data_IF_470996047489
#
_entry.id   IF_470996047489
#
_cell.length_a   1.000
_cell.length_b   1.000
_cell.length_c   1.000
_cell.angle_alpha   90.00
_cell.angle_beta   90.00
_cell.angle_gamma   90.00
#
_symmetry.space_group_name_H-M   'P 1'
#
loop_
_entity.id
_entity.type
_entity.pdbx_description
1 polymer ?
#
# COMPACT_ATOMS: atom_id res chain seq x y z
N UNK A 1 24.22 33.80 50.53
CA UNK A 1 24.22 32.69 49.98
C UNK A 1 23.17 32.23 49.30
N UNK A 2 22.79 32.77 48.19
CA UNK A 2 21.35 32.79 47.29
C UNK A 2 21.64 31.13 46.65
N UNK A 3 21.14 30.01 46.70
CA UNK A 3 21.16 29.03 46.27
C UNK A 3 20.34 28.88 45.13
N UNK A 4 21.42 28.22 44.36
CA UNK A 4 20.76 28.36 42.95
C UNK A 4 20.65 26.49 42.81
N UNK A 5 19.10 26.46 43.13
CA UNK A 5 18.46 25.37 42.52
C UNK A 5 18.42 24.63 41.04
N UNK A 6 19.09 23.79 40.74
CA UNK A 6 19.50 23.08 39.64
C UNK A 6 18.43 21.94 39.63
N UNK A 7 16.97 21.66 39.35
CA UNK A 7 16.51 21.11 38.81
C UNK A 7 16.82 20.20 37.55
N UNK A 8 17.10 19.04 38.08
CA UNK A 8 17.89 18.11 37.14
C UNK A 8 16.33 17.45 36.03
N UNK A 9 16.18 17.66 34.53
CA UNK A 9 15.38 17.80 33.78
C UNK A 9 15.09 16.32 33.86
N UNK A 10 14.48 15.49 34.90
CA UNK A 10 13.98 14.00 35.04
C UNK A 10 12.88 14.31 34.55
N UNK A 11 13.06 13.05 32.81
CA UNK A 11 11.32 12.75 32.63
C UNK A 11 11.04 11.90 33.31
N UNK A 12 9.42 11.84 33.89
CA UNK A 12 9.21 10.86 34.81
C UNK A 12 8.34 9.81 34.27
N UNK A 13 8.12 10.13 32.87
CA UNK A 13 7.64 9.12 32.18
C UNK A 13 8.30 8.85 30.90
N UNK A 14 8.06 7.29 30.38
CA UNK A 14 8.74 6.74 29.32
C UNK A 14 7.75 7.20 28.07
N UNK A 15 8.25 8.16 27.00
CA UNK A 15 7.76 8.44 25.90
C UNK A 15 7.02 7.25 25.53
N UNK A 16 6.69 6.16 25.38
CA UNK A 16 6.05 5.22 24.60
C UNK A 16 4.60 5.02 25.48
N UNK A 17 4.65 5.33 26.91
CA UNK A 17 3.36 5.35 27.66
C UNK A 17 2.93 6.16 27.41
N UNK A 18 2.76 7.42 26.60
CA UNK A 18 1.90 8.88 26.85
C UNK A 18 0.89 8.06 26.14
N UNK A 19 -0.56 8.02 27.26
CA UNK A 19 -1.80 7.31 27.27
C UNK A 19 -2.86 8.50 26.76
N UNK A 20 -2.74 9.85 27.33
CA UNK A 20 -3.35 11.02 26.86
C UNK A 20 -3.44 11.12 25.21
N UNK A 21 -4.15 11.55 24.65
CA UNK A 21 -4.28 11.18 23.44
C UNK A 21 -3.74 12.90 22.79
N UNK A 22 -4.02 13.85 23.81
CA UNK A 22 -3.60 15.35 23.53
C UNK A 22 -2.60 15.62 23.27
N UNK A 23 -1.83 14.94 24.14
CA UNK A 23 -0.14 14.71 24.34
C UNK A 23 0.61 14.08 23.42
N UNK A 24 0.05 13.20 22.57
CA UNK A 24 0.64 12.10 21.71
C UNK A 24 0.54 13.27 20.44
N UNK A 25 -0.68 13.77 20.32
CA UNK A 25 -0.84 14.65 19.20
C UNK A 25 0.29 15.82 19.31
N UNK A 26 0.74 16.64 20.51
CA UNK A 26 1.90 17.33 20.55
C UNK A 26 2.94 16.71 20.12
N UNK A 27 3.38 15.44 20.67
CA UNK A 27 4.34 15.10 20.49
C UNK A 27 4.59 14.60 19.02
N UNK A 28 3.60 13.45 18.25
CA UNK A 28 3.50 13.97 16.42
C UNK A 28 3.80 14.97 15.37
N UNK A 29 3.18 16.10 16.28
CA UNK A 29 3.57 17.12 15.43
C UNK A 29 4.78 17.66 15.77
N UNK A 30 5.51 17.37 16.87
CA UNK A 30 6.91 18.08 16.46
C UNK A 30 7.65 17.39 15.75
N UNK A 31 7.38 15.69 15.85
CA UNK A 31 8.73 15.10 15.03
C UNK A 31 8.22 14.99 13.64
N UNK A 32 6.41 15.59 13.17
CA UNK A 32 6.83 16.19 11.81
C UNK A 32 7.21 16.95 11.48
N UNK A 33 7.06 18.28 12.27
CA UNK A 33 8.13 19.50 11.88
C UNK A 33 9.41 19.26 12.14
N UNK A 34 10.06 18.46 12.86
CA UNK A 34 11.89 17.85 12.89
C UNK A 34 12.07 17.18 11.39
N UNK A 35 11.10 16.53 10.97
CA UNK A 35 11.20 15.88 9.49
C UNK A 35 11.06 17.12 8.52
N UNK A 36 10.39 17.48 8.82
CA UNK A 36 9.85 18.77 7.65
C UNK A 36 11.56 19.54 7.28
N UNK A 37 11.96 20.08 8.87
CA UNK A 37 12.87 20.93 8.95
C UNK A 37 14.19 19.79 7.75
N UNK A 38 14.65 18.94 8.53
CA UNK A 38 15.49 18.04 7.85
C UNK A 38 15.17 17.87 6.07
N UNK A 39 13.87 17.31 5.50
CA UNK A 39 13.36 17.43 4.23
C UNK A 39 13.76 18.60 3.46
N UNK A 40 13.52 19.60 4.32
CA UNK A 40 14.19 21.03 3.92
C UNK A 40 15.54 21.32 3.75
N UNK A 41 16.10 20.82 4.26
CA UNK A 41 18.05 20.44 4.38
C UNK A 41 18.19 19.03 2.96
N UNK A 42 17.28 18.82 2.78
CA UNK A 42 17.59 17.88 1.37
C UNK A 42 17.96 16.40 2.36
N UNK A 43 17.78 16.45 3.38
CA UNK A 43 18.08 14.89 4.41
C UNK A 43 16.81 14.23 4.21
N UNK A 44 16.87 12.83 3.58
CA UNK A 44 15.75 11.96 3.40
C UNK A 44 15.51 11.09 4.54
N UNK A 45 14.61 10.82 5.35
CA UNK A 45 14.25 9.71 6.18
C UNK A 45 13.24 9.27 6.20
N UNK A 46 12.44 7.81 5.82
CA UNK A 46 11.30 6.99 5.93
C UNK A 46 11.72 5.72 5.89
N UNK A 47 10.55 5.44 5.25
CA UNK A 47 10.14 3.97 4.83
C UNK A 47 9.96 4.00 3.64
N UNK A 48 8.96 4.60 2.85
CA UNK A 48 8.37 4.52 2.03
C UNK A 48 8.58 5.14 0.83
N UNK A 49 9.50 4.52 0.04
CA UNK A 49 10.35 4.80 -0.99
C UNK A 49 9.87 5.55 -1.98
N UNK A 50 8.36 5.31 -2.78
CA UNK A 50 7.80 6.31 -3.35
C UNK A 50 7.24 7.66 -2.75
N UNK A 51 7.48 8.01 -1.60
CA UNK A 51 7.16 9.47 -0.92
C UNK A 51 8.32 10.13 -0.90
N UNK A 52 9.41 9.18 -0.40
CA UNK A 52 10.63 9.80 -0.50
C UNK A 52 11.20 10.13 -1.62
N UNK A 53 11.12 9.47 -3.14
CA UNK A 53 11.69 10.13 -4.34
C UNK A 53 10.57 11.29 -4.31
N UNK A 54 9.24 11.48 -4.37
CA UNK A 54 8.66 12.77 -4.52
C UNK A 54 9.19 13.57 -3.83
N UNK A 55 9.40 13.52 -2.71
CA UNK A 55 9.92 14.67 -1.38
C UNK A 55 11.70 15.10 -2.62
N UNK A 56 12.28 14.05 -2.21
CA UNK A 56 13.74 14.18 -3.35
C UNK A 56 13.99 15.34 -4.37
N UNK A 57 12.70 14.70 -5.13
CA UNK A 57 12.32 15.47 -6.38
C UNK A 57 11.78 16.68 -5.99
N UNK A 58 10.99 17.15 -5.44
CA UNK A 58 10.93 18.73 -4.82
C UNK A 58 11.86 19.11 -3.85
N UNK A 59 13.04 18.69 -3.43
CA UNK A 59 14.05 19.10 -2.36
C UNK A 59 15.16 19.62 -3.33
N UNK A 60 15.24 18.91 -4.75
CA UNK A 60 16.50 18.97 -5.49
C UNK A 60 16.39 20.30 -6.48
N UNK A 61 14.63 20.93 -6.81
CA UNK A 61 14.23 21.59 -7.72
C UNK A 61 14.80 22.69 -6.48
N UNK A 62 14.78 22.71 -5.59
CA UNK A 62 14.56 24.05 -4.63
C UNK A 62 16.06 24.09 -4.00
N UNK A 63 16.84 23.13 -3.70
CA UNK A 63 18.16 23.19 -3.51
C UNK A 63 19.12 23.71 -5.08
N UNK A 64 18.90 23.91 -6.13
CA UNK A 64 19.36 24.07 -7.25
C UNK A 64 19.94 24.97 -7.28
N UNK A 65 19.31 26.44 -6.01
CA UNK A 65 20.28 27.88 -6.06
C UNK A 65 21.08 28.06 -5.05
N UNK A 66 21.52 27.27 -4.30
CA UNK A 66 22.46 27.78 -3.33
C UNK A 66 23.60 26.64 -3.10
N UNK A 67 24.64 27.01 -3.48
CA UNK A 67 25.63 26.16 -3.73
C UNK A 67 26.86 26.56 -2.72
N UNK A 68 26.38 27.04 -1.42
CA UNK A 68 27.64 27.51 -0.62
C UNK A 68 28.05 26.23 -0.15
N UNK A 69 29.57 26.81 -0.06
CA UNK A 69 30.46 25.37 0.13
C UNK A 69 30.44 25.11 1.81
N UNK A 70 29.98 25.93 2.45
CA UNK A 70 29.80 25.57 4.10
C UNK A 70 28.29 25.02 4.23
N UNK A 71 27.44 25.45 3.71
CA UNK A 71 26.18 24.42 3.78
C UNK A 71 26.07 22.94 3.07
N UNK A 72 27.16 22.59 2.21
CA UNK A 72 27.19 21.54 1.92
C UNK A 72 27.97 20.59 2.70
N UNK A 73 29.03 21.58 3.92
CA UNK A 73 29.89 20.80 5.16
C UNK A 73 28.91 20.40 5.90
N UNK A 74 28.26 21.15 6.53
CA UNK A 74 26.65 21.37 7.27
C UNK A 74 26.12 20.25 7.18
N UNK A 75 25.87 20.12 6.30
CA UNK A 75 24.84 18.92 5.21
C UNK A 75 25.54 17.96 6.05
N UNK A 76 26.56 17.88 5.25
CA UNK A 76 27.13 16.29 5.47
C UNK A 76 27.56 16.16 7.04
N UNK A 77 28.14 16.95 7.91
CA UNK A 77 27.98 16.75 9.41
C UNK A 77 26.79 16.53 9.51
N UNK A 78 25.52 16.77 9.62
CA UNK A 78 24.64 16.55 10.13
C UNK A 78 23.67 14.72 9.74
N UNK A 79 24.19 14.66 8.33
CA UNK A 79 24.22 13.16 8.04
C UNK A 79 25.04 12.16 8.82
N UNK A 80 26.04 12.66 8.73
CA UNK A 80 27.17 11.91 9.75
C UNK A 80 26.52 11.56 11.29
N UNK A 81 26.13 12.74 11.59
CA UNK A 81 25.56 12.79 13.19
C UNK A 81 24.43 11.95 13.33
N UNK A 82 23.19 12.30 12.29
CA UNK A 82 22.00 11.18 12.18
C UNK A 82 22.30 9.82 12.09
N UNK A 83 23.49 9.08 11.23
CA UNK A 83 23.80 7.83 11.05
C UNK A 83 24.62 7.52 12.27
N UNK A 84 25.19 8.25 13.32
CA UNK A 84 26.02 7.75 14.80
C UNK A 84 24.70 7.79 15.49
N UNK A 85 23.53 8.64 15.64
CA UNK A 85 22.12 8.40 15.81
C UNK A 85 21.51 7.03 15.41
N UNK A 86 21.63 6.10 14.56
CA UNK A 86 20.80 5.15 14.16
C UNK A 86 20.01 5.54 13.04
N UNK A 87 19.77 6.67 12.29
CA UNK A 87 18.77 6.86 11.97
C UNK A 87 19.44 6.54 10.23
N UNK A 88 18.44 5.35 9.71
CA UNK A 88 18.54 5.22 8.24
C UNK A 88 18.49 6.25 7.06
N UNK A 89 19.38 7.54 6.97
CA UNK A 89 19.35 8.44 6.23
C UNK A 89 19.81 7.71 4.47
N UNK A 90 18.12 8.07 3.89
CA UNK A 90 18.12 7.79 2.40
C UNK A 90 18.51 9.06 1.18
N UNK A 91 20.34 8.87 0.90
CA UNK A 91 20.63 10.02 0.16
C UNK A 91 20.30 10.29 -1.30
N UNK A 92 20.74 8.93 -1.87
CA UNK A 92 21.03 7.94 -3.09
C UNK A 92 19.87 8.01 -3.99
N UNK A 93 19.44 8.97 -5.52
CA UNK A 93 18.81 9.26 -6.12
C UNK A 93 18.45 7.93 -7.01
N UNK A 94 19.45 7.51 -6.97
CA UNK A 94 19.24 6.24 -7.99
C UNK A 94 18.49 4.81 -7.29
N UNK A 95 19.48 4.41 -6.22
CA UNK A 95 18.84 3.66 -4.95
C UNK A 95 16.98 3.87 -5.16
N UNK A 96 16.33 5.57 -4.38
CA UNK A 96 15.39 5.93 -4.34
C UNK A 96 14.71 4.90 -5.64
N UNK A 97 14.69 5.97 -6.89
CA UNK A 97 14.29 5.42 -8.09
C UNK A 97 14.00 3.44 -8.13
N UNK A 98 15.31 2.97 -7.69
CA UNK A 98 15.06 1.78 -7.80
C UNK A 98 14.54 1.41 -6.83
N UNK A 99 14.55 1.35 -6.05
CA UNK A 99 13.15 0.79 -4.44
C UNK A 99 11.81 1.25 -4.70
N UNK A 100 11.83 2.31 -5.36
CA UNK A 100 10.29 2.97 -5.91
C UNK A 100 9.73 2.60 -6.81
N UNK A 101 10.26 1.54 -8.03
CA UNK A 101 10.19 1.05 -9.10
C UNK A 101 9.83 -0.69 -8.89
N UNK A 102 10.86 -1.11 -7.59
CA UNK A 102 10.78 -2.64 -6.96
C UNK A 102 9.64 -2.44 -6.45
N UNK A 103 8.67 -1.43 -5.39
CA UNK A 103 7.63 -1.57 -5.01
C UNK A 103 6.41 -1.26 -6.16
N UNK A 104 6.78 -0.48 -7.00
CA UNK A 104 5.92 -0.79 -7.84
C UNK A 104 5.22 -1.91 -8.98
N UNK A 105 6.18 -2.84 -9.26
CA UNK A 105 6.50 -3.98 -10.27
C UNK A 105 5.53 -5.10 -8.77
N UNK A 106 5.72 -4.92 -7.46
CA UNK A 106 5.17 -5.53 -6.50
C UNK A 106 3.45 -5.13 -6.34
N UNK A 107 3.25 -4.01 -6.32
CA UNK A 107 2.07 -3.66 -6.28
C UNK A 107 1.71 -4.77 -7.35
N UNK A 108 1.72 -3.98 -8.26
CA UNK A 108 1.29 -4.43 -10.08
C UNK A 108 0.82 -6.37 -9.80
N UNK A 109 2.05 -6.95 -9.53
CA UNK A 109 1.76 -8.38 -9.68
C UNK A 109 0.84 -8.79 -8.73
N UNK A 110 0.89 -8.11 -7.13
CA UNK A 110 -0.49 -8.44 -6.03
C UNK A 110 -1.59 -8.32 -7.12
N UNK A 111 -2.11 -6.71 -7.85
CA UNK A 111 -2.93 -6.52 -8.53
C UNK A 111 -3.12 -7.56 -9.19
N UNK A 112 -2.24 -7.82 -10.56
CA UNK A 112 -2.72 -9.06 -11.71
C UNK A 112 -3.28 -10.21 -11.31
N UNK A 113 -2.55 -10.93 -9.64
CA UNK A 113 -2.92 -11.91 -8.99
C UNK A 113 -4.63 -12.14 -8.20
N UNK A 114 -4.86 -10.82 -8.25
CA UNK A 114 -6.20 -10.35 -7.41
C UNK A 114 -7.31 -10.44 -8.42
N UNK A 115 -7.16 -10.50 -9.92
CA UNK A 115 -7.68 -9.61 -10.82
C UNK A 115 -8.01 -11.38 -11.58
N UNK A 116 -6.98 -12.13 -11.70
CA UNK A 116 -6.83 -13.27 -12.03
C UNK A 116 -7.77 -14.00 -10.90
N UNK A 117 -7.64 -14.08 -9.92
CA UNK A 117 -8.30 -14.69 -8.86
C UNK A 117 -10.05 -14.43 -8.95
N UNK A 118 -10.49 -13.11 -9.37
CA UNK A 118 -11.67 -12.81 -9.16
C UNK A 118 -12.27 -13.67 -10.51
N UNK A 119 -11.43 -13.62 -11.44
CA UNK A 119 -11.83 -13.80 -12.96
C UNK A 119 -12.32 -15.53 -12.67
N UNK A 120 -11.31 -16.07 -12.12
CA UNK A 120 -11.85 -17.44 -11.69
C UNK A 120 -12.98 -17.92 -11.03
N UNK A 121 -12.99 -16.91 -10.04
CA UNK A 121 -14.40 -17.19 -9.22
C UNK A 121 -15.42 -16.82 -10.10
N UNK A 122 -15.64 -16.03 -10.92
CA UNK A 122 -16.44 -15.60 -11.70
C UNK A 122 -16.28 -16.69 -13.10
N UNK A 123 -15.79 -16.80 -13.62
CA UNK A 123 -15.90 -18.42 -14.69
C UNK A 123 -16.50 -19.49 -14.00
N UNK A 124 -15.75 -19.81 -12.88
CA UNK A 124 -16.33 -20.94 -12.00
C UNK A 124 -17.70 -20.92 -11.42
N UNK A 125 -17.96 -19.90 -11.10
CA UNK A 125 -19.75 -19.38 -11.33
C UNK A 125 -20.73 -19.80 -12.29
N UNK A 126 -20.13 -19.20 -13.38
CA UNK A 126 -20.97 -19.47 -14.41
C UNK A 126 -21.13 -21.00 -14.78
N UNK A 127 -19.73 -21.42 -15.16
CA UNK A 127 -20.11 -22.77 -15.70
C UNK A 127 -20.85 -23.74 -14.62
N UNK A 128 -20.57 -23.37 -13.30
CA UNK A 128 -21.59 -24.41 -12.24
C UNK A 128 -22.97 -24.09 -12.62
N UNK A 129 -23.76 -22.43 -13.00
CA UNK A 129 -24.66 -21.93 -13.51
C UNK A 129 -25.42 -22.62 -14.55
N UNK A 130 -24.19 -22.91 -15.61
CA UNK A 130 -24.77 -22.91 -17.03
C UNK A 130 -25.05 -24.90 -17.04
N UNK A 131 -23.83 -25.53 -16.23
CA UNK A 131 -23.79 -26.78 -15.94
C UNK A 131 -25.43 -26.97 -15.15
N UNK A 132 -25.75 -26.29 -14.57
CA UNK A 132 -27.48 -26.61 -13.72
C UNK A 132 -28.16 -26.19 -14.73
N UNK A 133 -28.03 -24.87 -15.53
CA UNK A 133 -29.38 -24.75 -16.73
C UNK A 133 -29.38 -25.97 -18.02
N UNK A 134 -28.33 -26.58 -18.15
CA UNK A 134 -28.32 -27.46 -19.12
C UNK A 134 -29.01 -28.54 -18.89
N UNK A 135 -28.76 -29.36 -17.34
CA UNK A 135 -29.07 -30.41 -16.23
C UNK A 135 -30.75 -30.05 -16.52
N UNK A 136 -31.37 -28.93 -16.11
CA UNK A 136 -32.88 -28.63 -15.81
C UNK A 136 -33.52 -28.56 -17.30
N UNK A 137 -33.04 -28.09 -18.53
CA UNK A 137 -33.09 -28.22 -19.89
C UNK A 137 -33.33 -29.59 -20.38
N UNK A 138 -32.25 -30.68 -19.68
CA UNK A 138 -32.17 -31.56 -20.02
C UNK A 138 -33.27 -32.61 -19.66
N UNK A 139 -33.78 -32.15 -17.98
CA UNK A 139 -34.52 -32.85 -17.36
C UNK A 139 -36.07 -32.81 -17.98
N UNK A 140 -36.30 -31.68 -18.46
CA UNK A 140 -37.84 -30.83 -19.08
C UNK A 140 -37.58 -31.76 -20.54
N UNK A 141 -36.99 -32.04 -21.60
CA UNK A 141 -36.92 -32.34 -22.98
C UNK A 141 -37.07 -33.83 -22.09
N UNK A 142 -36.41 -34.80 -21.56
CA UNK A 142 -36.99 -36.11 -21.19
C UNK A 142 -38.14 -36.20 -20.48
N UNK A 143 -38.98 -35.23 -19.88
CA UNK A 143 -40.18 -35.54 -19.34
C UNK A 143 -41.09 -35.39 -20.49
N UNK A 144 -40.62 -34.02 -21.25
CA UNK A 144 -41.55 -33.93 -23.11
C UNK A 144 -41.67 -34.71 -23.96
N UNK A 145 -40.15 -35.80 -23.64
CA UNK A 145 -39.85 -36.84 -24.97
C UNK A 145 -40.71 -38.08 -24.56
N UNK A 146 -40.70 -38.29 -23.03
CA UNK A 146 -41.27 -39.48 -22.24
C UNK A 146 -42.96 -39.38 -22.87
N UNK A 147 -43.31 -37.93 -22.60
CA UNK A 147 -44.57 -38.00 -22.56
C UNK A 147 -45.72 -38.04 -24.15
N UNK A 148 -44.33 -37.67 -25.05
CA UNK A 148 -44.69 -37.72 -26.45
C UNK A 148 -44.13 -39.28 -27.12
N UNK A 149 -43.34 -40.09 -26.64
CA UNK A 149 -43.39 -41.47 -26.46
C UNK A 149 -44.75 -42.47 -26.31
N UNK A 150 -45.18 -41.93 -25.42
CA UNK A 150 -46.56 -42.46 -24.24
C UNK A 150 -47.74 -42.57 -25.39
N UNK A 151 -47.79 -40.87 -26.06
CA UNK A 151 -48.74 -40.39 -26.52
C UNK A 151 -48.69 -41.29 -28.36
N UNK A 152 -47.74 -41.08 -28.65
CA UNK A 152 -47.13 -42.23 -29.77
C UNK A 152 -47.87 -43.93 -29.44
N UNK A 153 -47.28 -44.31 -28.48
CA UNK A 153 -47.85 -45.55 -28.24
C UNK A 153 -49.20 -45.88 -28.26
N UNK A 154 -49.91 -44.99 -27.69
CA UNK A 154 -51.52 -44.83 -27.30
C UNK A 154 -52.16 -44.48 -28.57
N UNK A 155 -51.67 -44.37 -29.55
CA UNK A 155 -51.81 -44.17 -31.01
C UNK A 155 -52.41 -42.24 -31.11
N UNK A 156 -52.26 -41.42 -29.85
CA UNK A 156 -52.74 -40.09 -30.22
C UNK A 156 -52.31 -39.16 -30.52
N UNK A 157 -50.87 -39.27 -31.31
CA UNK A 157 -50.12 -38.40 -32.06
C UNK A 157 -49.89 -38.93 -33.66
N UNK A 158 -50.63 -38.52 -34.70
CA UNK A 158 -49.93 -38.75 -35.69
C UNK A 158 -49.11 -38.17 -36.17
N UNK A 159 -47.99 -39.39 -36.84
CA UNK A 159 -46.52 -39.04 -37.55
C UNK A 159 -47.54 -38.48 -38.53
N UNK A 160 -47.04 -36.70 -38.90
CA UNK A 160 -46.95 -36.33 -39.92
C UNK A 160 -45.52 -36.48 -40.61
N UNK A 161 -45.41 -37.32 -41.44
CA UNK A 161 -43.88 -37.59 -42.20
C UNK A 161 -43.41 -35.65 -42.54
#
# INVERSE_FOLDING_TARGET
>A
MEGKYYFSKIELFDNNEITLPGLKRKADRKKRKKLEKLEKRGILIGKDPIKLLQRAQRCNTCTAEVSNPDQLLRKKWTIAMLRAQGCKVKDNMQLLKKSSNKLRKLKRKKQEKWQERNELVEQTKREKQAKRQSNIRARSNRKLSQKLKRAKSRGRVLQLE
#
